data_IF_372466562688
#
_entry.id   IF_372466562688
#
_cell.length_a   1.000
_cell.length_b   1.000
_cell.length_c   1.000
_cell.angle_alpha   90.00
_cell.angle_beta   90.00
_cell.angle_gamma   90.00
#
_symmetry.space_group_name_H-M   'P 1'
#
loop_
_entity.id
_entity.type
_entity.pdbx_description
1 polymer ?
#
# COMPACT_ATOMS: atom_id res chain seq x y z
N UNK A 1 -9.51 -10.62 -16.83
CA UNK A 1 -8.43 -11.05 -15.90
C UNK A 1 -7.28 -9.07 -16.21
N UNK A 2 -7.04 -8.89 -17.40
CA UNK A 2 -6.63 -7.57 -18.41
C UNK A 2 -6.83 -6.33 -17.37
N UNK A 3 -8.39 -6.15 -16.93
CA UNK A 3 -8.60 -5.08 -16.15
C UNK A 3 -8.07 -5.43 -14.82
N UNK A 4 -7.86 -6.06 -14.27
CA UNK A 4 -7.12 -5.90 -13.02
C UNK A 4 -5.69 -5.82 -12.74
N UNK A 5 -4.98 -6.02 -14.09
CA UNK A 5 -3.61 -5.70 -14.20
C UNK A 5 -3.39 -4.01 -14.37
N UNK A 6 -4.26 -3.81 -14.98
CA UNK A 6 -4.38 -2.29 -15.72
C UNK A 6 -4.52 -1.51 -14.20
N UNK A 7 -5.47 -1.35 -13.60
CA UNK A 7 -6.26 -1.01 -12.64
C UNK A 7 -5.01 -1.07 -11.49
N UNK A 8 -4.17 -2.16 -11.73
CA UNK A 8 -3.02 -2.34 -10.74
C UNK A 8 -1.81 -1.25 -11.47
N UNK A 9 -1.61 -1.08 -12.14
CA UNK A 9 -0.63 -0.51 -12.86
C UNK A 9 -1.07 1.28 -12.83
N UNK A 10 -2.28 1.51 -12.71
CA UNK A 10 -2.78 2.79 -12.57
C UNK A 10 -2.69 3.31 -10.99
N UNK A 11 -3.01 2.57 -10.15
CA UNK A 11 -2.98 2.62 -8.65
C UNK A 11 -1.46 3.17 -8.36
N UNK A 12 -0.61 2.25 -8.65
CA UNK A 12 0.85 2.03 -8.91
C UNK A 12 1.15 3.59 -9.02
N UNK A 13 0.64 4.04 -10.24
CA UNK A 13 1.38 4.95 -10.80
C UNK A 13 0.61 6.51 -9.96
N UNK A 14 -0.55 6.34 -9.36
CA UNK A 14 -1.37 7.43 -8.88
C UNK A 14 -0.54 7.91 -7.34
N UNK A 15 0.13 6.00 -6.89
CA UNK A 15 0.66 6.23 -5.16
C UNK A 15 2.14 6.85 -5.60
N UNK A 16 2.84 6.41 -6.76
CA UNK A 16 4.28 7.17 -6.98
C UNK A 16 4.43 8.44 -7.16
N UNK A 17 3.50 8.63 -7.91
CA UNK A 17 3.42 10.79 -8.38
C UNK A 17 2.41 11.93 -7.82
N UNK A 18 1.33 11.05 -6.88
CA UNK A 18 0.19 11.55 -6.45
C UNK A 18 -0.73 12.37 -7.52
N UNK A 19 -1.82 13.03 -7.26
CA UNK A 19 -2.41 13.86 -7.98
C UNK A 19 -2.56 15.33 -7.20
N UNK A 20 -1.94 16.26 -8.58
CA UNK A 20 -1.88 17.56 -7.89
C UNK A 20 -3.54 18.41 -7.88
N UNK A 21 -3.89 19.30 -7.00
CA UNK A 21 -4.63 19.59 -6.23
C UNK A 21 -5.91 18.88 -5.67
N UNK A 22 -5.14 17.17 -5.50
CA UNK A 22 -6.49 16.24 -4.63
C UNK A 22 -5.60 16.36 -3.54
N UNK A 23 -5.02 16.26 -2.57
CA UNK A 23 -4.32 16.43 -1.61
C UNK A 23 -3.72 14.87 -1.53
N UNK A 24 -3.63 14.20 -2.93
CA UNK A 24 -3.05 12.95 -2.58
C UNK A 24 -1.71 13.37 -3.15
N UNK A 25 -0.73 12.81 -1.90
CA UNK A 25 0.31 12.97 -1.76
C UNK A 25 1.31 12.17 -2.84
N UNK A 26 2.71 12.13 -3.28
CA UNK A 26 3.58 11.52 -4.07
C UNK A 26 4.28 10.48 -2.99
N UNK A 27 4.23 9.60 -3.33
CA UNK A 27 5.12 8.34 -2.11
C UNK A 27 6.45 8.09 -2.83
N UNK A 28 6.89 8.42 -4.11
CA UNK A 28 7.99 7.78 -4.70
C UNK A 28 9.13 8.59 -4.66
N UNK A 29 9.11 9.42 -3.65
CA UNK A 29 10.34 10.14 -3.14
C UNK A 29 10.79 9.44 -1.93
N UNK A 30 9.46 9.03 -0.61
CA UNK A 30 10.02 7.98 0.15
C UNK A 30 9.63 6.67 0.38
N UNK A 31 9.26 6.29 -0.97
CA UNK A 31 8.95 4.81 -0.70
C UNK A 31 9.57 4.29 -2.15
N UNK A 32 10.26 3.32 -1.93
CA UNK A 32 10.93 2.29 -3.16
C UNK A 32 9.46 1.79 -4.51
N UNK A 33 9.89 1.51 -4.89
CA UNK A 33 8.82 1.00 -6.32
C UNK A 33 8.49 -0.88 -5.59
N UNK A 34 9.39 -1.32 -4.85
CA UNK A 34 8.52 -2.97 -4.07
C UNK A 34 7.13 -2.37 -3.06
N UNK A 35 7.67 -1.31 -2.09
CA UNK A 35 6.95 -1.00 -1.14
C UNK A 35 5.66 -0.54 -1.37
N UNK A 36 5.65 0.21 -2.98
CA UNK A 36 4.34 1.01 -3.69
C UNK A 36 3.44 -0.01 -4.44
N UNK A 37 4.60 -1.03 -4.22
CA UNK A 37 3.27 -2.55 -5.01
C UNK A 37 2.96 -3.42 -3.90
N UNK A 38 3.66 -3.39 -2.76
CA UNK A 38 2.93 -3.81 -1.58
C UNK A 38 1.79 -3.20 -1.43
N UNK A 39 1.51 -2.11 -1.22
CA UNK A 39 0.48 -0.90 -1.10
C UNK A 39 -0.26 -1.31 -1.99
N UNK A 40 -0.20 -1.39 -3.28
CA UNK A 40 -0.93 -1.66 -4.56
C UNK A 40 -1.71 -3.32 -4.46
N UNK A 41 -0.77 -4.27 -3.99
CA UNK A 41 -1.54 -5.42 -3.56
C UNK A 41 -2.26 -5.44 -2.60
N UNK A 42 -2.04 -4.74 -1.67
CA UNK A 42 -2.81 -4.59 -0.46
C UNK A 42 -4.26 -3.83 -0.64
N UNK A 43 -4.21 -2.81 -1.63
CA UNK A 43 -5.74 -2.77 -1.63
C UNK A 43 -6.48 -3.15 -2.59
N UNK A 44 -6.11 -4.17 -3.51
CA UNK A 44 -6.64 -5.30 -4.04
C UNK A 44 -7.38 -5.96 -3.38
N UNK A 45 -6.85 -6.28 -1.62
CA UNK A 45 -6.99 -7.41 -1.07
C UNK A 45 -8.09 -6.56 -0.27
N UNK A 46 -8.21 -5.73 0.38
CA UNK A 46 -8.80 -4.67 0.89
C UNK A 46 -10.09 -4.61 0.65
N UNK A 47 -11.57 -5.06 -0.11
CA UNK A 47 -12.71 -5.13 -0.64
C UNK A 47 -12.81 -6.78 0.13
N UNK A 48 -12.07 -7.56 -0.01
CA UNK A 48 -12.11 -8.76 0.61
C UNK A 48 -11.86 -9.24 2.03
N UNK A 49 -11.35 -8.44 2.82
CA UNK A 49 -11.01 -8.71 4.04
C UNK A 49 -12.11 -8.57 4.98
N UNK A 50 -12.20 -9.33 5.83
CA UNK A 50 -13.14 -8.84 7.13
C UNK A 50 -12.54 -8.23 7.52
N UNK A 51 -12.88 -7.44 9.11
CA UNK A 51 -12.79 -6.59 9.81
C UNK A 51 -11.48 -7.07 10.59
N UNK A 52 -11.60 -8.56 11.18
CA UNK A 52 -10.60 -9.83 11.83
C UNK A 52 -9.22 -9.27 11.26
N UNK A 53 -9.75 -9.87 9.67
CA UNK A 53 -8.16 -9.76 8.61
C UNK A 53 -7.67 -8.85 8.70
N UNK A 54 -8.36 -7.46 8.59
CA UNK A 54 -7.76 -6.21 8.58
C UNK A 54 -7.14 -5.82 9.86
N UNK A 55 -7.64 -6.55 10.82
CA UNK A 55 -6.97 -6.14 12.52
C UNK A 55 -5.36 -6.85 12.48
N UNK A 56 -5.72 -8.35 11.86
CA UNK A 56 -4.80 -9.06 11.75
C UNK A 56 -3.38 -8.49 11.12
N UNK A 57 -4.12 -8.08 9.79
CA UNK A 57 -2.74 -7.59 8.48
C UNK A 57 -2.66 -6.00 8.78
N UNK A 58 -2.99 -5.55 9.88
CA UNK A 58 -2.73 -3.97 10.50
C UNK A 58 -2.16 -3.81 11.72
N UNK A 59 -2.35 -4.86 12.49
CA UNK A 59 -1.39 -5.35 13.84
C UNK A 59 -0.60 -5.20 13.70
N UNK A 60 0.23 -3.75 13.97
CA UNK A 60 1.81 -4.04 14.22
C UNK A 60 2.20 -5.06 14.66
N UNK A 61 3.12 -5.82 13.89
CA UNK A 61 3.89 -6.57 14.53
C UNK A 61 4.53 -6.18 15.74
N UNK A 62 4.96 -6.85 16.93
CA UNK A 62 5.28 -6.34 18.23
C UNK A 62 6.82 -6.31 18.39
N UNK A 63 7.12 -7.12 16.89
CA UNK A 63 8.78 -7.54 17.19
C UNK A 63 9.76 -6.47 16.26
N UNK A 64 8.65 -6.00 15.37
CA UNK A 64 9.06 -5.19 14.41
C UNK A 64 9.68 -3.72 15.10
N UNK A 65 9.19 -3.77 16.50
CA UNK A 65 9.86 -2.18 17.14
C UNK A 65 10.72 -2.69 18.06
N UNK A 66 11.14 -3.47 18.45
CA UNK A 66 12.16 -4.03 18.50
C UNK A 66 14.21 -4.29 18.13
N UNK A 67 13.90 -4.56 17.13
CA UNK A 67 14.93 -4.24 16.44
C UNK A 67 15.88 -2.49 15.98
N UNK A 68 14.78 -1.59 16.68
CA UNK A 68 15.30 -0.19 16.85
C UNK A 68 15.94 0.65 17.96
N UNK A 69 16.04 -0.73 18.83
CA UNK A 69 16.43 -0.31 20.46
C UNK A 69 17.53 -0.73 20.99
N UNK A 70 18.63 -1.33 19.74
CA UNK A 70 19.96 -1.65 20.15
C UNK A 70 20.96 -0.54 19.06
#
# INVERSE_FOLDING_TARGET
MEDVAQSARKNFWVIKHGIKASGMPAWGKTHDDQRIWAMVAFLQRLPELTADQYQILTALDPNVNQEMAH
#
